data_IF_929360801982
#
_entry.id   IF_929360801982
#
_cell.length_a   1.000
_cell.length_b   1.000
_cell.length_c   1.000
_cell.angle_alpha   90.00
_cell.angle_beta   90.00
_cell.angle_gamma   90.00
#
_symmetry.space_group_name_H-M   'P 1'
#
loop_
_entity.id
_entity.type
_entity.pdbx_description
1 polymer ?
#
# COMPACT_ATOMS: atom_id res chain seq x y z
N UNK A 1 -0.41 26.12 10.28
CA UNK A 1 -1.45 26.35 8.59
C UNK A 1 -1.05 24.90 8.23
N UNK A 2 -1.40 23.68 7.97
CA UNK A 2 -1.42 22.42 7.38
C UNK A 2 -2.08 21.51 6.34
N UNK A 3 -3.30 22.15 6.63
CA UNK A 3 -4.49 21.95 5.52
C UNK A 3 -4.80 23.11 4.47
N UNK A 4 -4.80 24.21 4.99
CA UNK A 4 -4.63 25.06 3.70
C UNK A 4 -3.20 25.16 3.02
N UNK A 5 -3.11 24.97 3.20
CA UNK A 5 -1.32 24.84 2.60
C UNK A 5 -1.36 23.48 1.37
N UNK A 6 -2.14 22.51 1.75
CA UNK A 6 -2.54 21.82 1.34
C UNK A 6 -4.26 21.64 -0.02
N UNK A 7 -5.14 22.93 0.83
CA UNK A 7 -6.37 22.70 -0.19
C UNK A 7 -5.72 24.39 -1.08
N UNK A 8 -4.83 25.32 -0.99
CA UNK A 8 -4.64 26.22 -1.74
C UNK A 8 -3.18 25.65 -2.75
N UNK A 9 -3.79 26.12 -4.03
CA UNK A 9 -2.10 24.83 -4.81
C UNK A 9 -2.39 24.13 -5.60
N UNK A 10 -0.89 23.61 -6.37
CA UNK A 10 -1.13 22.15 -6.86
C UNK A 10 -0.81 21.04 -6.07
N UNK A 11 -1.80 20.80 -4.82
CA UNK A 11 -1.62 19.88 -3.77
C UNK A 11 -2.72 19.29 -3.51
N UNK A 12 -4.53 19.95 -4.25
CA UNK A 12 -5.23 19.17 -4.21
C UNK A 12 -5.46 17.90 -5.38
N UNK A 13 -5.05 18.33 -6.50
CA UNK A 13 -4.85 16.98 -7.38
C UNK A 13 -4.81 15.49 -6.60
N UNK A 14 -3.81 15.80 -6.04
CA UNK A 14 -3.10 14.71 -4.95
C UNK A 14 -4.03 14.31 -4.04
N UNK A 15 -4.65 15.31 -3.24
CA UNK A 15 -5.47 15.00 -1.91
C UNK A 15 -6.81 14.40 -3.03
N UNK A 16 -7.40 14.94 -3.86
CA UNK A 16 -8.39 13.95 -4.44
C UNK A 16 -8.02 13.03 -5.03
N UNK A 17 -7.48 12.64 -5.17
CA UNK A 17 -6.51 10.86 -5.75
C UNK A 17 -6.41 10.19 -4.74
N UNK A 18 -6.10 10.85 -3.78
CA UNK A 18 -5.58 9.88 -2.26
C UNK A 18 -7.51 9.56 -1.90
N UNK A 19 -8.57 10.29 -1.83
CA UNK A 19 -9.50 10.56 -1.40
C UNK A 19 -10.11 9.26 -2.25
N UNK A 20 -9.84 9.33 -3.49
CA UNK A 20 -10.58 7.99 -4.67
C UNK A 20 -9.84 7.43 -4.77
N UNK A 21 -8.82 6.82 -5.05
CA UNK A 21 -7.66 5.82 -5.12
C UNK A 21 -7.30 5.08 -3.53
N UNK A 22 -7.42 5.81 -2.89
CA UNK A 22 -6.94 5.07 -1.09
C UNK A 22 -8.20 4.74 -0.48
N UNK A 23 -9.44 5.27 -0.43
CA UNK A 23 -10.54 5.00 0.17
C UNK A 23 -11.39 4.36 -0.45
N UNK A 24 -11.87 5.23 -1.69
CA UNK A 24 -13.31 5.27 -2.27
C UNK A 24 -13.23 3.80 -2.92
N UNK A 25 -12.04 4.03 -4.03
CA UNK A 25 -12.30 2.41 -4.72
C UNK A 25 -11.58 1.24 -3.99
N UNK A 26 -10.86 1.51 -3.69
CA UNK A 26 -10.80 0.09 -2.44
C UNK A 26 -11.75 -0.49 -1.43
N UNK A 27 -12.43 0.22 -1.24
CA UNK A 27 -13.65 0.07 -0.20
C UNK A 27 -14.91 -0.45 -1.35
N UNK A 28 -15.23 0.45 -2.31
CA UNK A 28 -16.37 0.01 -3.31
C UNK A 28 -16.02 -1.22 -3.64
N UNK A 29 -14.53 -1.80 -4.22
CA UNK A 29 -14.18 -3.03 -4.46
C UNK A 29 -14.44 -3.94 -3.64
N UNK A 30 -13.84 -4.02 -2.93
CA UNK A 30 -13.72 -4.98 -1.85
C UNK A 30 -15.19 -5.05 -0.57
N UNK A 31 -16.09 -3.92 -0.89
CA UNK A 31 -17.32 -4.49 -0.13
C UNK A 31 -17.89 -5.78 -0.62
N UNK A 32 -17.79 -6.54 -1.99
CA UNK A 32 -18.33 -7.19 -2.41
C UNK A 32 -17.87 -8.70 -1.83
N UNK A 33 -19.01 -9.58 -1.33
CA UNK A 33 -18.22 -10.95 -0.96
C UNK A 33 -17.74 -11.41 -2.15
N UNK A 34 -17.99 -11.56 -3.41
CA UNK A 34 -17.48 -12.26 -4.43
C UNK A 34 -16.10 -11.80 -4.45
N UNK A 35 -15.87 -10.67 -4.52
CA UNK A 35 -14.64 -10.42 -4.79
C UNK A 35 -13.26 -10.81 -3.62
N UNK A 36 -13.98 -10.39 -2.21
CA UNK A 36 -13.00 -10.59 -1.25
C UNK A 36 -12.86 -12.25 -1.47
N UNK A 37 -13.46 -13.42 -1.99
CA UNK A 37 -12.84 -14.78 -2.62
C UNK A 37 -12.06 -14.21 -3.83
N UNK A 38 -11.91 -13.47 -4.52
CA UNK A 38 -11.12 -14.27 -5.86
C UNK A 38 -9.96 -13.56 -5.34
N UNK A 39 -8.58 -14.31 -5.59
CA UNK A 39 -7.65 -14.26 -4.90
C UNK A 39 -6.56 -13.34 -6.17
N UNK A 40 -6.72 -13.62 -7.59
CA UNK A 40 -6.61 -12.40 -8.29
C UNK A 40 -6.86 -10.92 -8.24
N UNK A 41 -8.02 -10.41 -7.32
CA UNK A 41 -8.56 -9.20 -7.85
C UNK A 41 -8.35 -8.93 -6.13
N UNK A 42 -8.07 -10.12 -5.17
CA UNK A 42 -7.37 -9.25 -3.93
C UNK A 42 -5.73 -9.15 -4.15
N UNK A 43 -5.04 -10.06 -4.76
CA UNK A 43 -3.63 -9.59 -5.37
C UNK A 43 -3.42 -7.85 -5.95
N UNK A 44 -4.69 -7.63 -6.98
CA UNK A 44 -4.53 -6.53 -7.74
C UNK A 44 -5.09 -5.40 -6.67
N UNK A 45 -5.35 -5.51 -5.69
CA UNK A 45 -6.43 -4.42 -4.86
C UNK A 45 -5.13 -4.79 -3.59
N UNK A 46 -4.56 -5.63 -3.24
CA UNK A 46 -3.46 -4.92 -2.13
C UNK A 46 -2.56 -4.46 -2.65
N UNK A 47 -1.88 -5.11 -4.03
CA UNK A 47 -0.96 -3.80 -4.40
C UNK A 47 -1.06 -2.38 -5.02
N UNK A 48 -2.48 -2.26 -5.03
CA UNK A 48 -3.29 -1.10 -5.47
C UNK A 48 -2.94 -0.03 -3.98
N UNK A 49 -3.07 -0.84 -2.86
CA UNK A 49 -3.54 0.06 -1.40
C UNK A 49 -2.40 0.24 -0.99
N UNK A 50 -0.99 -0.58 -0.99
CA UNK A 50 0.03 -0.54 -0.68
C UNK A 50 0.95 1.05 -1.73
N UNK A 51 0.40 1.05 -3.07
CA UNK A 51 1.09 1.91 -4.10
C UNK A 51 0.19 3.02 -3.77
N UNK A 52 -1.30 3.15 -3.20
CA UNK A 52 -2.24 4.54 -2.33
C UNK A 52 -1.37 4.97 -1.51
N UNK A 53 -0.90 3.32 -0.49
CA UNK A 53 -0.38 3.99 0.87
C UNK A 53 1.10 5.12 0.55
N UNK A 54 1.74 4.83 -0.60
CA UNK A 54 2.95 5.66 -0.88
C UNK A 54 2.55 6.90 -0.95
N UNK A 55 1.34 6.95 -2.05
CA UNK A 55 1.54 8.34 -2.62
C UNK A 55 0.73 9.06 -1.06
N UNK A 56 0.23 8.41 -0.26
CA UNK A 56 -0.37 9.35 0.77
C UNK A 56 0.74 9.55 1.72
N UNK A 57 1.41 8.67 2.18
CA UNK A 57 3.03 8.86 2.84
C UNK A 57 3.74 10.56 1.98
N UNK A 58 3.52 10.15 0.98
CA UNK A 58 4.24 11.31 -0.06
C UNK A 58 3.89 12.25 0.43
N UNK A 59 2.53 12.60 -0.06
CA UNK A 59 1.25 13.77 0.04
C UNK A 59 1.28 14.47 1.43
N UNK A 60 1.98 13.65 2.93
CA UNK A 60 2.19 14.02 4.20
C UNK A 60 2.78 14.61 4.24
N UNK A 61 4.41 14.43 3.68
CA UNK A 61 6.22 14.74 4.18
C UNK A 61 5.96 15.57 2.73
N UNK A 62 5.78 15.80 1.67
CA UNK A 62 6.16 16.38 0.45
C UNK A 62 6.14 17.44 0.42
N UNK A 63 4.59 18.11 1.16
CA UNK A 63 4.01 19.76 0.92
C UNK A 63 5.13 20.79 2.04
N UNK A 64 6.06 19.96 3.07
CA UNK A 64 6.61 20.78 3.88
C UNK A 64 8.08 21.17 3.00
N UNK A 65 8.51 20.81 2.17
CA UNK A 65 9.23 20.96 1.52
C UNK A 65 9.54 21.69 -0.03
N UNK A 66 8.66 21.58 -0.36
CA UNK A 66 8.29 22.08 -1.47
C UNK A 66 6.81 23.20 -1.74
N UNK A 67 6.85 24.04 -1.54
CA UNK A 67 4.99 24.98 -1.49
C UNK A 67 4.54 24.95 -2.85
N UNK A 68 6.07 25.10 -3.51
CA UNK A 68 4.91 25.37 -4.90
C UNK A 68 4.19 24.42 -5.94
N UNK A 69 4.39 23.06 -5.26
CA UNK A 69 3.94 22.00 -6.09
C UNK A 69 4.98 20.93 -6.43
N UNK A 70 4.55 19.81 -6.98
CA UNK A 70 5.45 18.76 -7.13
C UNK A 70 5.95 18.94 -8.22
N UNK A 71 7.31 19.08 -8.33
CA UNK A 71 7.67 19.34 -9.65
C UNK A 71 8.67 17.91 -9.96
N UNK A 72 8.63 17.61 -11.15
CA UNK A 72 8.59 16.05 -12.23
C UNK A 72 9.85 15.97 -12.50
N UNK A 73 10.60 16.23 -11.93
CA UNK A 73 12.31 16.59 -12.66
C UNK A 73 12.65 14.69 -11.94
N UNK A 74 13.72 14.18 -13.25
CA UNK A 74 14.47 12.76 -12.61
C UNK A 74 14.78 13.07 -11.42
N UNK A 75 15.67 13.29 -10.74
CA UNK A 75 16.21 13.84 -9.10
C UNK A 75 15.26 13.76 -8.12
N UNK A 76 13.75 13.95 -8.39
CA UNK A 76 12.82 14.36 -7.63
C UNK A 76 12.24 12.64 -7.23
N UNK A 77 12.02 12.05 -8.55
CA UNK A 77 11.49 10.83 -8.71
C UNK A 77 12.54 10.13 -8.10
N UNK A 78 13.89 9.83 -8.13
CA UNK A 78 14.48 9.21 -7.54
C UNK A 78 14.52 9.72 -6.11
N UNK A 79 14.80 10.64 -5.53
CA UNK A 79 14.16 11.07 -4.34
C UNK A 79 13.04 10.59 -3.73
N UNK A 80 12.21 10.05 -4.43
CA UNK A 80 10.85 9.74 -3.94
C UNK A 80 11.03 8.32 -4.10
N UNK A 81 11.70 7.81 -4.77
CA UNK A 81 11.32 6.06 -5.17
C UNK A 81 12.60 5.47 -4.55
N UNK A 82 13.58 6.47 -4.85
CA UNK A 82 14.69 5.49 -4.31
C UNK A 82 15.03 5.02 -2.46
N UNK A 83 14.70 5.91 -1.46
CA UNK A 83 14.34 5.55 -0.11
C UNK A 83 13.36 4.66 -0.17
N UNK A 84 12.52 4.17 -1.15
CA UNK A 84 10.89 3.09 -0.70
C UNK A 84 11.74 1.91 -1.29
N UNK A 85 12.67 2.17 -2.87
CA UNK A 85 13.29 1.40 -3.34
C UNK A 85 14.06 -0.14 -2.39
N UNK A 86 15.01 0.88 -1.95
CA UNK A 86 16.29 0.60 -0.43
C UNK A 86 15.45 -0.18 0.59
N UNK A 87 14.63 0.61 1.28
CA UNK A 87 14.26 0.31 2.70
C UNK A 87 13.25 -0.84 2.38
N UNK A 88 12.71 -1.24 0.93
CA UNK A 88 11.67 -2.09 0.80
C UNK A 88 12.48 -3.37 0.59
N UNK A 89 13.56 -3.19 -0.47
CA UNK A 89 14.09 -4.12 -0.79
C UNK A 89 15.16 -4.88 0.62
N UNK A 90 15.39 -3.92 1.40
CA UNK A 90 15.97 -4.57 1.97
C UNK A 90 15.47 -5.27 3.78
N UNK A 91 13.33 -4.77 3.03
CA UNK A 91 12.38 -5.49 4.00
C UNK A 91 12.06 -7.07 3.31
N UNK A 92 11.78 -6.47 2.01
CA UNK A 92 12.21 -8.24 1.16
C UNK A 92 12.59 -8.99 1.51
N UNK A 93 13.95 -8.91 1.33
CA UNK A 93 15.06 -9.46 1.45
C UNK A 93 15.09 -10.29 3.36
N UNK A 94 15.37 -9.30 3.85
CA UNK A 94 15.11 -10.10 5.27
C UNK A 94 14.07 -10.56 5.74
N UNK A 95 12.70 -10.25 5.19
CA UNK A 95 11.45 -11.46 5.20
C UNK A 95 11.90 -12.53 4.35
N UNK A 96 11.77 -12.62 3.19
CA UNK A 96 12.22 -13.83 2.27
C UNK A 96 13.11 -14.93 3.23
N UNK A 97 14.24 -14.42 3.71
CA UNK A 97 15.51 -15.03 4.56
C UNK A 97 14.79 -15.65 6.05
N UNK A 98 13.39 -14.87 6.84
CA UNK A 98 13.31 -15.23 7.82
C UNK A 98 12.41 -16.22 8.03
N UNK A 99 11.13 -15.91 6.24
CA UNK A 99 10.19 -17.05 6.32
C UNK A 99 10.72 -18.22 5.53
N UNK A 100 11.60 -18.30 4.87
CA UNK A 100 12.47 -19.33 4.24
C UNK A 100 12.89 -20.73 5.17
N UNK A 101 12.85 -20.31 6.41
CA UNK A 101 13.85 -20.77 7.26
C UNK A 101 13.31 -21.50 7.74
N UNK A 102 11.83 -21.73 8.06
CA UNK A 102 11.08 -22.49 9.01
C UNK A 102 9.93 -23.08 8.17
N UNK A 103 9.37 -24.14 8.87
CA UNK A 103 8.17 -24.64 8.00
C UNK A 103 6.88 -23.44 8.11
N UNK A 104 6.43 -23.53 6.77
CA UNK A 104 5.32 -22.40 6.37
C UNK A 104 3.89 -22.65 7.46
N UNK A 105 3.99 -24.18 7.44
CA UNK A 105 2.42 -24.53 8.05
C UNK A 105 3.00 -25.22 9.53
N UNK A 106 2.01 -25.24 10.47
CA UNK A 106 2.55 -25.61 11.44
C UNK A 106 2.35 -27.06 11.41
N UNK A 107 3.01 -28.00 11.42
CA UNK A 107 2.61 -29.31 11.01
C UNK A 107 1.65 -30.20 12.68
N UNK A 108 2.89 -29.49 13.87
CA UNK A 108 2.48 -29.99 14.88
C UNK A 108 1.03 -29.19 15.63
N UNK A 109 0.10 -28.64 14.84
CA UNK A 109 -0.55 -27.89 15.27
C UNK A 109 -1.84 -28.35 15.12
N UNK A 110 -2.59 -28.99 16.84
CA UNK A 110 -3.80 -29.68 16.55
C UNK A 110 -4.65 -29.07 15.68
N UNK A 111 -4.75 -27.68 15.52
CA UNK A 111 -5.85 -26.64 14.83
C UNK A 111 -5.71 -27.20 13.27
N UNK A 112 -4.39 -27.52 13.15
CA UNK A 112 -4.36 -27.31 11.68
C UNK A 112 -5.37 -28.18 10.04
N UNK A 113 -5.74 -29.38 11.10
CA UNK A 113 -6.44 -30.56 10.26
C UNK A 113 -8.01 -29.61 10.20
N UNK A 114 -8.56 -28.74 11.20
CA UNK A 114 -9.90 -28.08 11.38
C UNK A 114 -9.73 -26.72 10.34
N UNK A 115 -8.47 -26.07 10.29
CA UNK A 115 -8.35 -25.00 9.29
C UNK A 115 -8.60 -25.08 7.94
N UNK A 116 -8.01 -26.58 7.92
CA UNK A 116 -8.00 -26.84 6.09
C UNK A 116 -9.21 -27.40 5.77
N UNK A 117 -9.89 -28.36 6.45
CA UNK A 117 -11.12 -28.42 6.34
C UNK A 117 -12.17 -27.40 6.42
N UNK A 118 -12.14 -25.94 7.05
CA UNK A 118 -12.99 -24.78 6.89
C UNK A 118 -13.22 -24.44 5.84
N UNK A 119 -14.49 -24.51 5.20
CA UNK A 119 -14.86 -23.80 3.80
C UNK A 119 -15.72 -22.85 4.32
N UNK A 120 -15.66 -21.58 4.21
CA UNK A 120 -16.79 -20.65 4.88
C UNK A 120 -17.43 -20.43 3.64
N UNK A 121 -18.67 -20.57 3.85
CA UNK A 121 -20.35 -20.80 2.97
C UNK A 121 -20.83 -18.85 2.80
#
# INVERSE_FOLDING_TARGET
VWYLDRWQGSWVGISLLIFFGHFVAPFTILVFRNIKRNVSLLRLMALWILLMHFVDIFWLVYPTHIPNGPTYAPMELLTLAGPMLFIGGIFCRTFWYWFTRKALVPAADPKLKASIAFVNQ
#
